data_IF_200096933534
#
_entry.id   IF_200096933534
#
_cell.length_a   1.000
_cell.length_b   1.000
_cell.length_c   1.000
_cell.angle_alpha   90.00
_cell.angle_beta   90.00
_cell.angle_gamma   90.00
#
_symmetry.space_group_name_H-M   'P 1'
#
loop_
_entity.id
_entity.type
_entity.pdbx_description
1 polymer ?
#
# COMPACT_ATOMS: atom_id res chain seq x y z
N UNK A 1 0.97 -14.14 -1.32
CA UNK A 1 0.14 -13.21 -1.65
C UNK A 1 -1.47 -13.66 -1.16
N UNK A 2 -1.89 -12.92 -0.05
CA UNK A 2 -2.88 -13.13 0.12
C UNK A 2 -3.90 -12.34 -0.68
N UNK A 3 -5.16 -12.96 -1.53
CA UNK A 3 -5.73 -12.69 -2.03
C UNK A 3 -7.30 -12.99 -1.13
N UNK A 4 -7.85 -12.08 -0.99
CA UNK A 4 -9.22 -11.59 -0.05
C UNK A 4 -10.48 -10.57 -0.83
N UNK A 5 -11.22 -11.04 -1.08
CA UNK A 5 -12.14 -10.17 -2.19
C UNK A 5 -13.46 -9.16 -1.17
N UNK A 6 -12.76 -8.53 -0.31
CA UNK A 6 -12.76 -7.60 0.74
C UNK A 6 -12.65 -6.17 0.06
N UNK A 7 -13.26 -5.06 0.41
CA UNK A 7 -12.85 -4.18 0.71
C UNK A 7 -11.87 -3.19 1.73
N UNK A 8 -10.71 -2.83 0.43
CA UNK A 8 -9.30 -2.56 1.34
C UNK A 8 -9.56 -1.52 2.68
N UNK A 9 -10.61 -0.47 1.86
CA UNK A 9 -11.13 0.63 3.11
C UNK A 9 -11.69 0.26 4.51
N UNK A 10 -12.37 -1.69 4.60
CA UNK A 10 -12.07 -1.68 5.71
C UNK A 10 -11.81 -3.20 6.31
N UNK A 11 -10.44 -3.52 5.19
CA UNK A 11 -9.59 -4.50 5.81
C UNK A 11 -8.62 -4.11 7.11
N UNK A 12 -8.55 -4.52 7.88
CA UNK A 12 -7.43 -4.08 8.99
C UNK A 12 -6.36 -4.86 8.45
N UNK A 13 -5.13 -3.97 7.98
CA UNK A 13 -3.73 -4.31 8.18
C UNK A 13 -2.65 -4.01 9.07
N UNK A 14 -1.89 -5.54 9.25
CA UNK A 14 -0.99 -5.04 10.35
C UNK A 14 0.02 -3.95 10.10
N UNK A 15 -0.06 -2.95 11.41
CA UNK A 15 1.25 -2.32 11.81
C UNK A 15 1.48 -1.88 13.24
N UNK A 16 2.26 -0.52 13.26
CA UNK A 16 2.29 -0.15 14.66
C UNK A 16 2.46 1.11 14.75
N UNK A 17 1.40 1.16 16.14
CA UNK A 17 0.72 2.26 16.75
C UNK A 17 1.41 2.82 18.13
N UNK A 18 2.26 3.58 17.96
CA UNK A 18 3.30 4.21 19.47
C UNK A 18 3.97 2.81 20.05
N UNK A 19 4.61 1.91 18.35
CA UNK A 19 5.27 1.24 19.34
C UNK A 19 5.01 -0.07 19.49
N UNK A 20 3.54 -0.28 19.17
CA UNK A 20 2.80 -1.27 19.45
C UNK A 20 2.02 -1.71 18.34
N UNK A 21 1.87 -3.39 17.90
CA UNK A 21 1.53 -3.66 17.02
C UNK A 21 -0.45 -3.78 17.28
N UNK A 22 -0.92 -3.08 15.74
CA UNK A 22 -2.05 -2.98 15.50
C UNK A 22 -2.29 -3.41 14.36
N UNK A 23 -3.41 -3.73 14.62
CA UNK A 23 -4.84 -4.07 13.00
C UNK A 23 -5.92 -2.91 12.91
N UNK A 24 -5.66 -2.46 11.94
CA UNK A 24 -6.55 -1.19 10.87
C UNK A 24 -6.72 -0.95 9.70
N UNK A 25 -7.47 -0.34 9.53
CA UNK A 25 -7.93 0.13 7.69
C UNK A 25 -6.55 1.01 8.23
N UNK A 26 -5.88 1.01 6.47
CA UNK A 26 -4.91 1.72 5.74
C UNK A 26 -5.81 3.26 5.68
N UNK A 27 -5.16 4.13 5.65
CA UNK A 27 -5.51 5.04 4.97
C UNK A 27 -5.83 5.29 3.33
N UNK A 28 -6.30 5.67 2.46
CA UNK A 28 -6.08 4.98 1.02
C UNK A 28 -6.17 6.61 0.42
N UNK A 29 -5.14 7.44 -0.26
CA UNK A 29 -5.00 8.34 -0.94
C UNK A 29 -5.17 8.43 -2.60
N UNK A 30 -5.36 9.09 -3.34
CA UNK A 30 -5.18 9.67 -4.82
C UNK A 30 -5.26 11.13 -4.73
N UNK A 31 -4.61 11.15 -6.26
CA UNK A 31 -4.02 12.65 -6.83
C UNK A 31 -3.03 12.19 -7.43
N UNK A 32 -1.97 13.09 -7.49
CA UNK A 32 -0.61 13.24 -8.46
C UNK A 32 0.28 12.23 -7.44
N UNK A 33 1.31 11.65 -8.03
CA UNK A 33 2.03 10.65 -7.40
C UNK A 33 3.31 11.52 -7.29
N UNK A 34 3.13 11.48 -5.89
CA UNK A 34 4.80 12.44 -5.09
C UNK A 34 4.93 11.74 -4.36
N UNK A 35 6.03 10.55 -5.18
CA UNK A 35 7.06 9.91 -3.41
C UNK A 35 7.67 10.57 -2.68
N UNK A 36 7.73 11.70 -2.81
CA UNK A 36 8.79 12.28 -0.99
C UNK A 36 7.73 12.89 -0.39
N UNK A 37 6.58 13.44 -0.86
CA UNK A 37 5.69 13.83 -0.16
C UNK A 37 4.68 12.60 0.71
N UNK A 38 4.43 11.65 -0.19
CA UNK A 38 3.70 10.77 0.27
C UNK A 38 4.11 9.91 1.12
N UNK A 39 5.63 9.45 1.17
CA UNK A 39 6.41 8.51 2.12
C UNK A 39 6.89 9.47 3.10
N UNK A 40 6.73 10.93 3.00
CA UNK A 40 6.88 11.37 4.62
C UNK A 40 5.51 11.93 5.38
N UNK A 41 4.68 12.00 4.53
CA UNK A 41 3.47 11.63 5.02
C UNK A 41 3.13 10.24 5.87
N UNK A 42 3.74 9.01 5.30
CA UNK A 42 3.30 7.87 5.65
C UNK A 42 4.06 7.95 7.50
N UNK A 43 5.41 8.61 6.80
CA UNK A 43 5.92 8.40 8.13
C UNK A 43 5.94 9.24 9.45
N UNK A 44 4.76 10.05 9.52
CA UNK A 44 4.63 10.90 10.24
C UNK A 44 2.87 10.58 10.83
N UNK A 45 2.33 9.56 10.41
CA UNK A 45 1.42 8.51 10.65
C UNK A 45 1.30 8.42 11.94
N UNK A 46 -0.29 8.97 12.84
CA UNK A 46 -0.04 8.74 14.11
C UNK A 46 -1.52 8.01 14.25
N UNK A 47 -2.39 7.80 13.80
CA UNK A 47 -3.74 7.70 13.93
C UNK A 47 -3.96 6.09 12.79
N UNK A 48 -3.09 5.80 11.85
CA UNK A 48 -3.37 4.82 10.72
C UNK A 48 -1.36 4.33 11.22
N UNK A 49 -1.89 2.76 10.60
CA UNK A 49 -0.14 2.45 10.41
C UNK A 49 0.13 2.45 8.98
N UNK A 50 -1.14 2.26 7.75
CA UNK A 50 -0.33 2.66 6.44
C UNK A 50 -1.27 3.54 5.73
N UNK A 51 -0.07 4.30 4.83
CA UNK A 51 -1.30 4.65 3.45
C UNK A 51 -0.99 3.95 2.35
N UNK A 52 -1.94 3.72 1.64
CA UNK A 52 -2.22 3.27 0.24
C UNK A 52 -2.48 4.18 -0.65
N UNK A 53 -1.69 4.63 -1.71
CA UNK A 53 -2.10 5.12 -2.94
C UNK A 53 -2.67 4.33 -3.90
N UNK A 54 -3.91 5.32 -4.22
CA UNK A 54 -4.58 4.53 -5.35
C UNK A 54 -4.04 5.18 -6.98
N UNK A 55 -3.71 3.85 -7.59
CA UNK A 55 -3.32 4.23 -9.04
C UNK A 55 -4.10 3.60 -10.34
N UNK A 56 -5.06 2.97 -9.89
CA UNK A 56 -6.39 3.04 -11.22
C UNK A 56 -7.15 1.87 -10.69
N UNK A 57 -8.29 1.33 -11.40
CA UNK A 57 -8.84 0.35 -11.35
C UNK A 57 -10.21 0.15 -12.37
N UNK A 58 -10.89 -0.95 -12.22
CA UNK A 58 -12.02 -1.33 -13.20
C UNK A 58 -13.35 -1.84 -11.99
N UNK A 59 -14.12 -0.58 -12.12
CA UNK A 59 -15.14 -1.14 -11.75
C UNK A 59 -16.23 -2.04 -11.42
N UNK A 60 -15.80 -2.77 -12.25
CA UNK A 60 -16.08 -4.07 -12.34
C UNK A 60 -15.60 -5.58 -11.50
N UNK A 61 -13.93 -5.42 -11.72
CA UNK A 61 -13.28 -6.27 -10.67
C UNK A 61 -14.40 -6.71 -9.29
N UNK A 62 -13.35 -7.61 -8.70
CA UNK A 62 -13.61 -8.25 -7.46
C UNK A 62 -12.88 -7.87 -6.65
N UNK A 63 -11.31 -7.85 -6.26
CA UNK A 63 -10.42 -7.65 -6.03
C UNK A 63 -9.63 -6.78 -5.84
N UNK A 64 -9.31 -5.95 -4.46
CA UNK A 64 -8.48 -4.72 -4.73
C UNK A 64 -6.93 -5.51 -4.65
N UNK A 65 -5.87 -4.95 -5.06
CA UNK A 65 -4.25 -5.68 -5.61
C UNK A 65 -3.83 -4.51 -4.52
N UNK A 66 -2.35 -4.43 -3.73
CA UNK A 66 -1.66 -3.89 -3.35
C UNK A 66 -0.47 -4.26 -3.67
N UNK A 67 0.67 -3.31 -4.07
CA UNK A 67 1.67 -3.62 -4.89
C UNK A 67 2.59 -3.01 -3.22
N UNK A 68 3.39 -3.90 -3.16
CA UNK A 68 4.57 -3.75 -1.53
C UNK A 68 5.73 -3.42 -2.20
N UNK A 69 6.25 -2.39 -2.37
CA UNK A 69 7.78 -2.69 -3.04
C UNK A 69 8.74 -1.84 -1.88
N UNK A 70 9.67 -2.65 -0.91
CA UNK A 70 10.91 -2.27 -0.15
C UNK A 70 12.19 -2.18 -0.27
N UNK A 71 13.25 -1.59 0.10
CA UNK A 71 14.25 -2.17 0.61
C UNK A 71 14.35 -2.23 2.06
N UNK A 72 14.61 -4.04 2.50
CA UNK A 72 14.49 -4.06 3.67
C UNK A 72 16.49 -4.49 4.16
N UNK A 73 17.32 -3.40 5.43
CA UNK A 73 18.39 -3.82 5.26
C UNK A 73 18.58 -4.96 6.58
N UNK A 74 17.51 -4.57 7.09
CA UNK A 74 17.87 -5.59 8.83
C UNK A 74 16.95 -5.91 9.30
N UNK A 75 15.56 -6.29 8.54
CA UNK A 75 14.15 -7.03 9.00
C UNK A 75 13.60 -5.97 10.35
N UNK A 76 14.26 -5.31 10.65
CA UNK A 76 13.33 -4.25 11.86
C UNK A 76 12.82 -3.08 10.61
N UNK A 77 14.08 -2.28 9.75
CA UNK A 77 14.13 -1.31 8.99
C UNK A 77 13.52 -1.97 7.83
N UNK A 78 13.06 -1.40 6.97
CA UNK A 78 12.53 -1.14 5.43
C UNK A 78 12.45 0.07 4.73
N UNK A 79 12.46 0.26 4.09
CA UNK A 79 12.30 1.69 3.03
C UNK A 79 11.46 1.39 1.75
N UNK A 80 10.34 2.09 1.78
CA UNK A 80 9.80 2.55 -0.07
C UNK A 80 10.85 2.59 -0.89
N UNK A 81 10.56 1.84 -1.80
CA UNK A 81 11.57 1.20 -3.23
C UNK A 81 11.05 2.49 -4.07
N UNK A 82 12.35 4.29 -4.18
CA UNK A 82 11.97 4.71 -5.11
C UNK A 82 12.43 4.03 -6.38
N UNK A 83 10.90 3.75 -7.29
CA UNK A 83 11.28 3.32 -8.60
C UNK A 83 10.52 4.32 -9.39
N UNK A 84 11.02 4.61 -10.80
CA UNK A 84 9.99 5.68 -11.81
C UNK A 84 8.41 4.72 -11.89
N UNK A 85 7.73 6.13 -11.88
CA UNK A 85 6.65 5.77 -12.03
C UNK A 85 5.80 5.32 -13.41
N UNK A 86 6.64 4.88 -14.07
CA UNK A 86 6.31 4.13 -15.48
C UNK A 86 5.89 2.95 -14.95
N UNK A 87 7.12 2.06 -14.31
CA UNK A 87 6.82 0.98 -13.53
C UNK A 87 5.55 0.55 -13.33
N UNK A 88 5.08 1.37 -12.16
CA UNK A 88 3.71 1.20 -11.61
C UNK A 88 2.85 1.36 -12.65
N UNK A 89 2.88 2.26 -14.01
CA UNK A 89 1.97 2.52 -14.80
C UNK A 89 1.38 1.37 -15.72
N UNK A 90 3.05 0.58 -15.56
CA UNK A 90 3.08 -0.57 -16.78
C UNK A 90 2.32 -1.79 -15.97
N UNK A 91 3.03 -1.94 -14.76
CA UNK A 91 2.28 -2.77 -13.67
C UNK A 91 0.44 -2.93 -13.74
N UNK A 92 0.04 -1.18 -13.65
CA UNK A 92 -1.45 -0.93 -13.58
C UNK A 92 -1.72 -1.79 -14.65
N UNK A 93 -1.54 -1.48 -15.93
CA UNK A 93 -1.76 -1.71 -17.47
C UNK A 93 -2.14 -3.57 -17.05
N UNK A 94 -1.12 -4.21 -17.18
CA UNK A 94 -0.81 -5.48 -16.89
C UNK A 94 -1.93 -6.03 -15.98
N UNK A 95 -2.34 -5.30 -14.53
CA UNK A 95 -3.13 -5.81 -13.65
C UNK A 95 -4.28 -5.95 -13.89
N UNK A 96 -4.67 -4.86 -14.87
CA UNK A 96 -6.42 -4.38 -15.27
C UNK A 96 -6.78 -5.27 -16.42
N UNK A 97 -5.83 -5.85 -17.04
CA UNK A 97 -5.68 -7.21 -18.11
C UNK A 97 -6.45 -8.44 -17.33
N UNK A 98 -6.22 -8.69 -16.06
CA UNK A 98 -7.06 -9.34 -15.19
C UNK A 98 -8.62 -9.13 -14.68
N UNK A 99 -9.58 -9.65 -14.95
CA UNK A 99 -11.19 -8.97 -15.13
C UNK A 99 -11.16 -9.04 -13.84
N UNK A 100 -10.92 -9.38 -12.55
CA UNK A 100 -11.08 -9.92 -11.26
C UNK A 100 -10.27 -8.35 -10.56
N UNK A 101 -9.60 -7.92 -11.10
CA UNK A 101 -9.01 -6.80 -10.41
C UNK A 101 -10.07 -5.48 -10.29
N UNK A 102 -9.98 -4.98 -9.33
CA UNK A 102 -10.80 -3.95 -9.04
C UNK A 102 -10.11 -2.54 -8.64
N UNK A 103 -9.29 -2.60 -7.75
CA UNK A 103 -8.55 -1.13 -7.53
C UNK A 103 -7.25 -1.79 -7.56
N UNK A 104 -6.07 -0.94 -7.61
CA UNK A 104 -4.48 -1.40 -7.74
C UNK A 104 -4.44 -0.08 -6.84
N UNK A 105 -3.25 -0.94 -5.54
CA UNK A 105 -3.24 0.38 -4.93
C UNK A 105 -1.67 0.36 -4.69
N UNK A 106 -0.38 1.19 -4.57
CA UNK A 106 0.60 1.32 -3.87
C UNK A 106 0.83 1.39 -2.22
N UNK A 107 1.45 0.83 -1.46
CA UNK A 107 2.16 1.12 -0.09
C UNK A 107 3.34 1.84 -0.08
N UNK A 108 2.81 3.05 0.07
CA UNK A 108 3.90 3.79 0.90
C UNK A 108 4.98 4.33 2.20
N UNK A 109 4.25 3.44 3.12
CA UNK A 109 4.45 3.35 4.36
C UNK A 109 5.43 2.43 4.42
N UNK A 110 6.78 3.36 4.97
CA UNK A 110 7.98 2.68 5.18
C UNK A 110 7.80 1.82 6.78
N UNK A 111 8.55 0.30 6.91
CA UNK A 111 8.65 0.25 8.35
C UNK A 111 9.63 0.72 9.37
N UNK A 112 9.17 1.27 10.75
CA UNK A 112 8.01 1.29 10.78
C UNK A 112 7.55 2.66 10.32
N UNK A 113 6.19 2.52 10.50
CA UNK A 113 5.05 2.11 11.62
C UNK A 113 4.50 0.98 10.69
N UNK A 114 4.83 0.66 8.92
CA UNK A 114 4.36 -0.59 8.80
C UNK A 114 5.18 -1.74 9.53
N UNK A 115 4.26 -3.03 9.22
CA UNK A 115 4.92 -4.58 9.10
C UNK A 115 5.55 -4.74 7.42
N UNK A 116 6.25 -5.54 7.67
CA UNK A 116 6.52 -6.35 6.63
C UNK A 116 5.53 -7.32 5.78
N UNK A 117 4.90 -8.08 6.10
CA UNK A 117 3.74 -8.31 5.81
C UNK A 117 2.25 -7.85 5.66
N UNK A 118 1.48 -8.25 5.48
CA UNK A 118 -0.47 -7.81 5.61
C UNK A 118 -0.69 -9.05 6.21
N UNK A 119 -0.92 -9.34 7.66
CA UNK A 119 -1.30 -10.55 8.17
C UNK A 119 -2.49 -10.49 8.78
#
# INVERSE_FOLDING_TARGET
>A
AAISSENILTREVTGLVKGKRTYMAPLCEKGEWDFEKLTSKASKLTDHARIFYELGGNKDGKYDVVIRSINSIDARTASVTNLPFEIFNELKEKLLEIPETRNIYIDVTSKPPATIEYV
#
